data_IF_316766970704
#
_entry.id   IF_316766970704
#
_cell.length_a   1.000
_cell.length_b   1.000
_cell.length_c   1.000
_cell.angle_alpha   90.00
_cell.angle_beta   90.00
_cell.angle_gamma   90.00
#
_symmetry.space_group_name_H-M   'P 1'
#
loop_
_entity.id
_entity.type
_entity.pdbx_description
1 polymer ?
#
# COMPACT_ATOMS: atom_id res chain seq x y z
N UNK A 1 -4.99 2.45 -22.73
CA UNK A 1 -3.94 1.70 -21.99
C UNK A 1 -2.29 2.32 -22.55
N UNK A 2 -2.19 2.73 -23.51
CA UNK A 2 -1.38 3.28 -23.71
C UNK A 2 -0.70 4.59 -23.73
N UNK A 3 -1.82 5.31 -22.54
CA UNK A 3 -1.41 6.47 -21.88
C UNK A 3 -0.27 6.10 -20.85
N UNK A 4 -0.20 4.86 -20.12
CA UNK A 4 0.68 4.80 -19.37
C UNK A 4 2.12 4.19 -19.57
N UNK A 5 1.78 3.33 -20.88
CA UNK A 5 2.67 2.47 -21.50
C UNK A 5 2.56 1.32 -21.16
N UNK A 6 1.58 1.06 -20.44
CA UNK A 6 1.24 -0.46 -19.61
C UNK A 6 1.05 -1.81 -21.11
N UNK A 7 1.45 -2.55 -20.87
CA UNK A 7 1.14 -3.67 -21.52
C UNK A 7 0.25 -5.04 -20.59
N UNK A 8 -0.75 -5.20 -20.90
CA UNK A 8 -1.77 -6.12 -19.80
C UNK A 8 -1.38 -7.47 -20.50
N UNK A 9 -1.02 -8.40 -19.57
CA UNK A 9 -1.14 -10.16 -19.76
C UNK A 9 -1.79 -10.26 -19.01
N UNK A 10 -3.09 -10.93 -20.48
CA UNK A 10 -4.17 -12.18 -19.48
C UNK A 10 -3.71 -13.61 -19.71
N UNK A 11 -3.80 -13.93 -18.15
CA UNK A 11 -4.08 -15.43 -18.74
C UNK A 11 -5.35 -15.86 -19.08
N UNK A 12 -4.92 -17.10 -19.48
CA UNK A 12 -6.60 -17.78 -19.85
C UNK A 12 -7.16 -18.46 -19.35
N UNK A 13 -8.43 -18.54 -19.51
CA UNK A 13 -9.40 -18.85 -18.25
C UNK A 13 -9.04 -20.79 -17.46
N UNK A 14 -8.59 -21.13 -16.39
CA UNK A 14 -8.85 -22.40 -15.94
C UNK A 14 -7.16 -22.84 -15.94
N UNK A 15 -6.56 -21.29 -16.19
CA UNK A 15 -4.71 -21.98 -16.37
C UNK A 15 -4.21 -21.10 -15.47
N UNK A 16 -3.82 -21.50 -13.83
CA UNK A 16 -3.67 -20.65 -13.07
C UNK A 16 -2.10 -21.09 -13.13
N UNK A 17 -1.48 -21.36 -13.60
CA UNK A 17 0.22 -21.61 -13.26
C UNK A 17 0.90 -20.66 -13.61
N UNK A 18 0.12 -19.50 -14.45
CA UNK A 18 1.03 -18.49 -15.46
C UNK A 18 1.01 -17.37 -14.02
N UNK A 19 -0.14 -17.65 -13.17
CA UNK A 19 0.37 -16.92 -12.26
C UNK A 19 0.37 -17.61 -10.67
N UNK A 20 1.18 -18.38 -10.67
CA UNK A 20 1.52 -19.49 -9.44
C UNK A 20 1.98 -18.44 -8.58
N UNK A 21 2.77 -17.56 -8.82
CA UNK A 21 3.49 -16.63 -7.70
C UNK A 21 2.60 -15.56 -6.94
N UNK A 22 1.55 -15.07 -7.84
CA UNK A 22 0.77 -14.34 -7.42
C UNK A 22 -0.65 -15.13 -6.21
N UNK A 23 -1.01 -16.52 -7.08
CA UNK A 23 -1.18 -17.57 -6.32
C UNK A 23 -0.98 -17.71 -4.65
N UNK A 24 0.35 -17.64 -4.57
CA UNK A 24 1.29 -18.60 -3.25
C UNK A 24 1.43 -16.71 -2.69
N UNK A 25 1.48 -16.17 -3.45
CA UNK A 25 1.70 -14.66 -2.42
C UNK A 25 0.08 -14.43 -2.14
N UNK A 26 -0.71 -14.78 -2.76
CA UNK A 26 -2.12 -13.96 -2.00
C UNK A 26 -2.35 -15.47 -0.84
N UNK A 27 -2.48 -16.66 -0.62
CA UNK A 27 -2.18 -17.40 -0.20
C UNK A 27 -1.50 -17.03 1.22
N UNK A 28 -0.75 -16.90 1.17
CA UNK A 28 0.41 -15.85 2.26
C UNK A 28 -0.24 -14.58 3.06
N UNK A 29 -1.51 -14.10 2.56
CA UNK A 29 -1.49 -12.88 2.55
C UNK A 29 -2.46 -13.30 3.21
N UNK A 30 -3.46 -13.86 2.48
CA UNK A 30 -4.86 -14.50 3.19
C UNK A 30 -4.72 -15.32 4.34
N UNK A 31 -3.69 -16.15 4.56
CA UNK A 31 -3.38 -16.82 6.38
C UNK A 31 -2.97 -16.10 7.04
N UNK A 32 -2.34 -14.93 6.89
CA UNK A 32 -1.99 -13.54 7.99
C UNK A 32 -3.18 -12.96 8.24
N UNK A 33 -4.23 -12.67 7.38
CA UNK A 33 -5.43 -11.89 7.16
C UNK A 33 -6.10 -12.35 8.56
N UNK A 34 -6.18 -13.70 8.03
CA UNK A 34 -7.41 -14.73 8.89
C UNK A 34 -6.97 -14.77 10.32
N UNK A 35 -5.20 -14.85 10.68
CA UNK A 35 -5.27 -14.75 11.75
C UNK A 35 -5.24 -13.38 12.32
N UNK A 36 -5.06 -12.42 12.12
CA UNK A 36 -5.78 -10.94 12.84
C UNK A 36 -6.89 -10.50 12.82
N UNK A 37 -7.68 -10.53 11.91
CA UNK A 37 -8.85 -10.55 11.80
C UNK A 37 -9.85 -10.94 12.47
N UNK A 38 -9.48 -12.88 13.20
CA UNK A 38 -10.21 -13.31 13.93
C UNK A 38 -11.71 -14.15 13.39
N UNK A 39 -12.55 -13.56 14.35
CA UNK A 39 -13.47 -13.90 14.47
C UNK A 39 -14.65 -12.61 13.43
N UNK A 40 -14.79 -11.47 13.95
CA UNK A 40 -14.86 -10.47 13.00
C UNK A 40 -14.31 -10.02 11.77
N UNK A 41 -14.56 -10.51 10.71
CA UNK A 41 -14.48 -10.55 9.51
C UNK A 41 -15.07 -9.25 8.37
N UNK A 42 -15.41 -8.06 9.16
CA UNK A 42 -15.60 -7.00 9.31
C UNK A 42 -14.33 -5.90 9.05
N UNK A 43 -13.51 -6.45 9.89
CA UNK A 43 -11.90 -5.54 9.92
C UNK A 43 -11.01 -5.84 9.21
N UNK A 44 -11.20 -6.75 7.90
CA UNK A 44 -10.35 -7.18 6.97
C UNK A 44 -9.51 -5.98 6.58
N UNK A 45 -10.35 -5.08 6.25
CA UNK A 45 -9.65 -3.81 5.53
C UNK A 45 -8.81 -2.94 6.33
N UNK A 46 -9.02 -2.67 7.61
CA UNK A 46 -8.52 -1.59 8.65
C UNK A 46 -6.81 -3.16 8.99
N UNK A 47 -7.12 -4.20 9.04
CA UNK A 47 -6.06 -5.42 9.59
C UNK A 47 -5.50 -5.47 8.19
N UNK A 48 -5.61 -5.09 6.84
CA UNK A 48 -4.59 -5.56 5.76
C UNK A 48 -3.71 -4.48 5.31
N UNK A 49 -3.48 -3.58 6.28
CA UNK A 49 -1.79 -2.59 5.57
C UNK A 49 -0.92 -3.62 7.33
N UNK A 50 -1.26 -3.86 8.12
CA UNK A 50 -0.78 -4.87 9.18
C UNK A 50 -0.14 -5.86 8.60
N UNK A 51 -1.44 -6.35 7.91
CA UNK A 51 -0.71 -8.04 7.22
C UNK A 51 0.21 -7.68 6.42
N UNK A 52 -0.23 -6.77 5.52
CA UNK A 52 0.65 -6.67 4.15
C UNK A 52 2.29 -6.04 5.10
N UNK A 53 2.48 -5.37 5.86
CA UNK A 53 3.23 -5.00 6.77
C UNK A 53 4.03 -6.25 7.45
N UNK A 54 3.14 -7.14 7.58
CA UNK A 54 4.13 -8.67 8.31
C UNK A 54 4.86 -9.24 7.30
N UNK A 55 3.65 -9.51 5.97
CA UNK A 55 4.00 -10.11 4.64
C UNK A 55 5.66 -9.26 4.34
N UNK A 56 6.14 -8.24 4.20
CA UNK A 56 7.06 -7.53 3.32
C UNK A 56 8.26 -7.94 4.70
N UNK A 57 7.75 -7.79 5.90
CA UNK A 57 9.38 -8.24 6.76
C UNK A 57 9.30 -9.39 7.02
N UNK A 58 8.60 -10.01 6.90
CA UNK A 58 9.11 -11.48 7.57
C UNK A 58 9.75 -12.75 6.82
N UNK A 59 10.74 -13.14 7.01
CA UNK A 59 12.01 -13.92 6.03
C UNK A 59 10.58 -14.82 5.37
N UNK A 60 11.38 -14.94 4.03
CA UNK A 60 10.99 -15.90 3.10
C UNK A 60 12.34 -17.04 2.58
N UNK A 61 12.09 -18.09 3.11
CA UNK A 61 13.51 -19.11 2.90
C UNK A 61 13.55 -19.35 1.49
N UNK A 62 12.29 -19.76 0.48
CA UNK A 62 12.36 -19.90 -0.67
C UNK A 62 13.19 -18.77 -1.49
N UNK A 63 13.73 -17.33 -1.22
CA UNK A 63 13.82 -16.28 -1.33
C UNK A 63 15.09 -15.73 -0.84
N UNK A 64 15.31 -16.47 0.65
CA UNK A 64 16.65 -16.27 1.36
C UNK A 64 16.69 -15.18 2.14
N UNK A 65 15.23 -13.86 1.79
CA UNK A 65 15.94 -12.88 2.66
C UNK A 65 13.82 -12.07 2.76
N UNK A 66 13.60 -11.10 3.07
CA UNK A 66 12.47 -9.83 3.28
C UNK A 66 12.32 -9.85 2.21
N UNK A 67 10.57 -9.85 1.76
CA UNK A 67 10.14 -8.96 0.62
C UNK A 67 10.43 -7.56 0.56
N UNK A 68 10.73 -7.45 1.46
CA UNK A 68 11.04 -5.72 1.81
C UNK A 68 12.68 -5.47 1.19
N UNK A 69 13.63 -6.42 1.65
CA UNK A 69 15.04 -6.17 1.37
C UNK A 69 15.08 -6.21 -0.12
N UNK A 70 14.16 -6.89 -0.48
CA UNK A 70 14.02 -7.31 -2.18
C UNK A 70 13.81 -5.67 -3.04
N UNK A 71 12.74 -5.44 -2.86
CA UNK A 71 12.74 -4.21 -3.28
C UNK A 71 13.47 -2.95 -2.88
N UNK A 72 14.01 -2.58 -1.87
CA UNK A 72 14.79 -1.42 -1.48
C UNK A 72 16.07 -1.65 -1.09
N UNK A 73 16.11 -2.91 -1.42
CA UNK A 73 18.14 -3.23 -1.03
C UNK A 73 18.53 -3.28 0.82
N UNK A 74 17.52 -3.20 1.26
CA UNK A 74 18.16 -3.24 3.02
C UNK A 74 17.34 -3.89 3.52
N UNK A 75 17.89 -3.73 4.96
CA UNK A 75 16.86 -4.72 6.17
C UNK A 75 15.87 -3.70 6.70
N UNK A 76 14.55 -4.06 6.59
CA UNK A 76 13.61 -3.60 6.81
C UNK A 76 14.06 -3.21 8.57
N UNK A 77 14.26 -1.79 9.21
CA UNK A 77 14.74 -1.04 10.15
C UNK A 77 13.17 -0.31 10.16
N UNK A 78 12.67 -1.08 11.64
CA UNK A 78 10.84 -0.31 11.65
C UNK A 78 10.86 1.18 11.15
N UNK A 79 11.62 2.32 11.36
CA UNK A 79 11.56 3.98 11.00
C UNK A 79 10.84 3.58 9.80
N UNK A 80 11.82 3.52 8.03
CA UNK A 80 11.37 4.00 7.09
C UNK A 80 9.85 4.25 6.51
N UNK A 81 9.15 2.86 7.16
CA UNK A 81 7.51 2.96 6.20
C UNK A 81 6.29 4.07 7.51
N UNK A 82 6.95 4.24 8.87
CA UNK A 82 6.09 5.08 9.49
C UNK A 82 6.53 6.64 9.34
N UNK A 83 8.71 6.79 8.74
CA UNK A 83 8.93 8.19 8.28
C UNK A 83 7.99 8.11 7.05
N UNK A 84 7.57 7.16 6.09
CA UNK A 84 7.08 7.24 4.48
C UNK A 84 6.10 7.63 4.99
N UNK A 85 5.09 7.32 6.19
CA UNK A 85 3.79 7.34 5.72
C UNK A 85 3.60 8.94 7.02
N UNK A 86 4.33 9.62 7.67
CA UNK A 86 4.61 10.77 8.37
C UNK A 86 4.97 11.59 7.20
N UNK A 87 5.73 11.23 6.39
CA UNK A 87 6.12 12.44 5.23
C UNK A 87 5.21 12.70 4.00
N UNK A 88 4.17 11.62 3.77
CA UNK A 88 2.62 11.78 2.88
C UNK A 88 1.79 12.61 3.53
N UNK A 89 1.73 12.30 4.98
CA UNK A 89 0.21 12.91 6.06
C UNK A 89 1.12 14.14 6.07
N UNK A 90 1.96 14.75 6.50
CA UNK A 90 2.69 16.08 6.28
C UNK A 90 2.51 16.71 5.06
N UNK A 91 2.69 15.70 4.11
CA UNK A 91 2.64 16.01 2.35
C UNK A 91 0.77 17.10 2.01
N UNK A 92 0.12 15.74 2.66
CA UNK A 92 -1.43 16.22 2.29
C UNK A 92 -1.55 17.32 3.32
N UNK A 93 -1.06 17.15 4.80
CA UNK A 93 -1.61 18.56 5.39
C UNK A 93 -1.63 19.69 4.90
N UNK A 94 0.01 20.08 4.01
CA UNK A 94 0.65 20.90 3.39
C UNK A 94 -0.08 21.62 2.50
N UNK A 95 -0.51 20.66 1.44
CA UNK A 95 -1.42 20.69 0.21
C UNK A 95 -2.95 21.30 0.78
N UNK A 96 -3.19 20.97 1.71
CA UNK A 96 -4.97 21.70 2.36
C UNK A 96 -4.83 22.55 2.96
N UNK A 97 -3.57 22.84 3.71
CA UNK A 97 -3.74 24.45 4.02
C UNK A 97 -3.22 25.90 2.93
N UNK A 98 -2.31 25.12 1.81
CA UNK A 98 -2.41 25.81 0.73
C UNK A 98 -3.78 26.31 0.08
N UNK A 99 -4.85 25.29 0.00
CA UNK A 99 -5.51 25.43 -0.72
C UNK A 99 -6.89 26.16 0.26
N UNK A 100 -6.69 25.79 1.49
CA UNK A 100 -7.96 26.71 2.84
C UNK A 100 -7.20 28.23 3.19
N UNK A 101 -6.17 28.44 2.19
CA UNK A 101 -5.22 29.67 2.41
C UNK A 101 -5.97 30.31 0.87
N UNK A 102 -5.63 29.82 -0.13
CA UNK A 102 -6.54 30.50 -1.35
C UNK A 102 -7.90 30.33 -1.32
N UNK A 103 -8.67 29.85 -0.91
CA UNK A 103 -9.76 29.83 -0.75
C UNK A 103 -10.67 31.15 0.50
N UNK A 104 -9.59 30.89 1.35
CA UNK A 104 -9.81 32.47 2.23
C UNK A 104 -9.82 33.72 1.22
N UNK A 105 -8.60 33.71 0.60
CA UNK A 105 -8.47 34.88 -0.18
C UNK A 105 -9.16 35.03 -1.14
N UNK A 106 -10.26 34.01 -1.95
CA UNK A 106 -10.71 34.50 -2.91
C UNK A 106 -12.17 34.44 -1.86
N UNK A 107 -12.72 34.14 -0.83
CA UNK A 107 -13.66 34.86 0.11
C UNK A 107 -13.68 35.75 0.60
N UNK A 108 -11.86 36.61 0.91
CA UNK A 108 -12.00 37.92 1.04
C UNK A 108 -12.19 38.93 -0.37
N UNK A 109 -11.98 38.35 -0.97
CA UNK A 109 -11.98 39.22 -1.71
C UNK A 109 -13.34 39.53 -2.51
N UNK A 110 -14.44 38.68 -2.23
CA UNK A 110 -15.95 38.48 -2.88
C UNK A 110 -16.46 39.27 -1.25
N UNK A 111 -16.24 39.77 -0.59
CA UNK A 111 -16.71 40.57 0.51
C UNK A 111 -16.24 42.19 0.51
N UNK A 112 -15.20 42.48 -0.75
CA UNK A 112 -14.80 43.91 -1.01
C UNK A 112 -15.46 44.32 -2.18
N UNK A 113 -16.47 43.30 -2.99
CA UNK A 113 -17.01 43.86 -4.18
C UNK A 113 -18.53 43.89 -3.91
#
# INVERSE_FOLDING_TARGET
>A
MSKYGVTHRLSTAYHPQTNGQVEVTNCGLKRILERTVGENRALWSDKLEDALWAFRTTFKTPIGCTPYRLVYGNSCHLPLELEHKAFWALKHANFDLKTAGDHRKLQLNELYF
#
